data_IF_177672951671
#
_entry.id   IF_177672951671
#
_cell.length_a   1.000
_cell.length_b   1.000
_cell.length_c   1.000
_cell.angle_alpha   90.00
_cell.angle_beta   90.00
_cell.angle_gamma   90.00
#
_symmetry.space_group_name_H-M   'P 1'
#
loop_
_entity.id
_entity.type
_entity.pdbx_description
1 polymer ?
#
# COMPACT_ATOMS: atom_id res chain seq x y z
N UNK A 1 11.11 -12.23 -20.87
CA UNK A 1 10.91 -12.02 -19.45
C UNK A 1 9.90 -12.21 -19.42
N UNK A 2 9.23 -12.49 -18.07
CA UNK A 2 7.93 -12.57 -18.14
C UNK A 2 7.28 -11.36 -17.04
N UNK A 3 6.26 -10.84 -17.90
CA UNK A 3 5.71 -9.35 -17.22
C UNK A 3 4.26 -9.43 -17.04
N UNK A 4 4.04 -8.78 -16.14
CA UNK A 4 2.53 -9.52 -15.62
C UNK A 4 1.47 -8.46 -16.92
N UNK A 5 1.77 -7.00 -17.31
CA UNK A 5 1.06 -6.16 -17.83
C UNK A 5 1.91 -5.63 -19.50
N UNK A 6 0.93 -5.77 -20.18
CA UNK A 6 1.06 -5.07 -21.64
C UNK A 6 1.23 -3.73 -21.77
N UNK A 7 1.37 -3.54 -22.73
CA UNK A 7 1.34 -1.86 -23.31
C UNK A 7 -0.16 -1.90 -23.56
N UNK A 8 -0.60 -0.56 -22.93
CA UNK A 8 -2.22 0.03 -23.32
C UNK A 8 -3.00 -0.99 -21.82
N UNK A 9 -2.70 -2.04 -21.30
CA UNK A 9 -3.41 -2.23 -20.29
C UNK A 9 -3.61 -1.45 -19.13
N UNK A 10 -5.05 -1.32 -18.49
CA UNK A 10 -5.03 -0.46 -17.30
C UNK A 10 -4.71 -1.49 -16.23
N UNK A 11 -4.03 -0.34 -15.23
CA UNK A 11 -3.25 -1.00 -13.82
C UNK A 11 -4.03 0.13 -12.99
N UNK A 12 -4.34 -0.75 -11.66
CA UNK A 12 -4.27 0.08 -11.15
C UNK A 12 -3.41 0.53 -9.93
N UNK A 13 -3.06 1.73 -9.27
CA UNK A 13 -1.76 1.56 -8.37
C UNK A 13 -2.65 1.06 -6.54
N UNK A 14 -1.79 -0.19 -6.15
CA UNK A 14 -2.43 -0.50 -4.68
C UNK A 14 -1.26 0.11 -3.45
N UNK A 15 -0.30 1.06 -3.81
CA UNK A 15 -0.11 1.65 -2.85
C UNK A 15 0.22 2.98 -2.78
N UNK A 16 0.74 4.31 -2.51
CA UNK A 16 1.04 5.28 -2.44
C UNK A 16 2.22 5.45 -2.96
N UNK A 17 2.30 6.24 -4.62
CA UNK A 17 4.04 6.24 -4.94
C UNK A 17 4.02 7.75 -4.72
N UNK A 18 5.29 7.22 -4.46
CA UNK A 18 6.26 8.40 -3.85
C UNK A 18 7.84 8.26 -4.52
N UNK A 19 8.19 9.26 -5.27
CA UNK A 19 9.09 9.93 -5.81
C UNK A 19 10.70 9.17 -4.64
N UNK A 20 11.11 8.29 -5.44
CA UNK A 20 12.54 7.69 -5.30
C UNK A 20 13.82 8.31 -5.07
N UNK A 21 13.47 9.74 -6.38
CA UNK A 21 14.40 10.57 -6.82
C UNK A 21 14.92 10.26 -8.19
N UNK A 22 13.81 9.42 -9.16
CA UNK A 22 13.47 9.10 -10.46
C UNK A 22 13.04 10.34 -11.54
N UNK A 23 11.89 10.30 -10.38
CA UNK A 23 11.00 12.05 -11.28
C UNK A 23 11.71 12.87 -10.80
N UNK A 24 11.40 13.98 -12.18
CA UNK A 24 12.28 15.00 -12.44
C UNK A 24 11.28 16.12 -12.40
N UNK A 25 12.17 17.31 -10.76
CA UNK A 25 11.59 18.30 -10.21
C UNK A 25 10.38 18.51 -9.12
N UNK A 26 10.29 17.16 -8.24
CA UNK A 26 9.94 17.08 -7.32
C UNK A 26 10.97 16.59 -6.22
N UNK A 27 10.74 16.44 -5.08
CA UNK A 27 11.27 16.12 -4.19
C UNK A 27 11.36 14.65 -3.61
N UNK A 28 12.32 14.08 -3.02
CA UNK A 28 12.71 12.34 -2.64
C UNK A 28 11.53 12.77 -1.48
N UNK A 29 10.50 11.60 -1.77
CA UNK A 29 9.65 11.01 -0.94
C UNK A 29 8.17 11.96 -0.89
N UNK A 30 7.99 12.97 -2.08
CA UNK A 30 7.02 13.46 -2.65
C UNK A 30 5.91 12.70 -3.36
N UNK A 31 4.58 12.96 -2.83
CA UNK A 31 3.76 11.76 -2.84
C UNK A 31 3.07 12.13 -4.95
N UNK A 32 4.04 11.15 -5.46
CA UNK A 32 3.42 10.95 -7.10
C UNK A 32 2.28 10.89 -7.35
N UNK A 33 1.38 9.87 -6.98
CA UNK A 33 0.44 9.29 -7.49
C UNK A 33 -0.56 8.55 -6.17
N UNK A 34 -1.61 8.54 -5.90
CA UNK A 34 -2.60 8.08 -4.44
C UNK A 34 -2.77 6.49 -5.00
N UNK A 35 -2.92 5.76 -4.02
CA UNK A 35 -3.46 4.66 -4.09
C UNK A 35 -4.69 4.55 -4.79
N UNK A 36 -5.07 3.49 -5.17
CA UNK A 36 -6.69 3.72 -6.16
C UNK A 36 -6.66 4.67 -7.11
N UNK A 37 -5.82 5.00 -7.69
CA UNK A 37 -5.73 5.64 -9.16
C UNK A 37 -5.50 4.61 -10.24
N UNK A 38 -6.23 5.18 -11.55
CA UNK A 38 -5.91 3.91 -12.39
C UNK A 38 -4.98 4.63 -13.69
N UNK A 39 -4.32 3.93 -14.13
CA UNK A 39 -3.75 4.22 -15.35
C UNK A 39 -3.68 3.41 -16.30
N UNK A 40 -2.93 3.87 -17.75
CA UNK A 40 -2.40 3.14 -18.73
C UNK A 40 -1.14 2.39 -18.75
N UNK A 41 -0.83 1.77 -18.87
CA UNK A 41 0.50 0.93 -19.26
C UNK A 41 1.09 1.23 -20.81
N UNK A 42 1.91 2.30 -21.09
CA UNK A 42 2.65 2.98 -21.93
C UNK A 42 4.08 2.77 -22.89
N UNK A 43 4.90 1.77 -21.34
CA UNK A 43 5.81 1.49 -21.67
C UNK A 43 6.62 0.14 -20.68
N UNK A 44 7.00 -0.33 -21.14
CA UNK A 44 7.77 -1.16 -19.58
C UNK A 44 9.13 -1.37 -20.43
N UNK A 45 9.63 -1.12 -19.29
CA UNK A 45 11.50 -0.84 -19.34
C UNK A 45 11.68 -1.95 -18.37
N UNK A 46 13.36 -1.65 -17.96
CA UNK A 46 13.92 -2.48 -16.78
C UNK A 46 14.94 -1.12 -15.86
N UNK A 47 14.81 -1.27 -14.53
CA UNK A 47 15.76 -0.82 -14.01
C UNK A 47 17.13 -2.00 -13.08
N UNK A 48 18.12 -1.41 -12.94
CA UNK A 48 19.16 -2.17 -13.09
C UNK A 48 19.26 -3.89 -13.49
N UNK A 49 18.72 -3.79 -15.06
CA UNK A 49 19.07 -4.94 -15.17
C UNK A 49 17.75 -5.54 -15.26
N UNK A 50 17.34 -5.89 -13.93
CA UNK A 50 16.40 -7.04 -13.48
C UNK A 50 15.33 -6.59 -13.04
N UNK A 51 15.11 -5.48 -12.75
CA UNK A 51 13.49 -4.85 -11.99
C UNK A 51 12.88 -3.89 -13.21
N UNK A 52 11.77 -4.74 -13.21
CA UNK A 52 10.78 -4.52 -14.59
C UNK A 52 10.19 -2.99 -14.02
N UNK A 53 9.81 -1.96 -14.61
CA UNK A 53 9.30 -0.99 -14.34
C UNK A 53 8.21 -0.76 -15.81
N UNK A 54 7.18 -0.68 -15.23
CA UNK A 54 5.98 -0.07 -15.90
C UNK A 54 5.63 1.32 -16.25
N UNK A 55 6.09 2.51 -17.11
CA UNK A 55 5.32 3.67 -17.02
C UNK A 55 4.24 3.53 -17.53
N UNK A 56 3.74 4.29 -16.43
CA UNK A 56 1.90 4.80 -16.33
C UNK A 56 1.73 6.00 -16.82
N UNK A 57 0.96 6.11 -17.76
CA UNK A 57 -0.01 7.04 -17.71
C UNK A 57 -1.44 7.33 -16.94
N UNK A 58 -0.96 8.62 -16.02
CA UNK A 58 -1.93 8.82 -15.18
C UNK A 58 -3.29 10.18 -15.96
N UNK A 59 -3.75 9.83 -16.89
CA UNK A 59 -4.62 10.78 -17.33
C UNK A 59 -5.31 11.82 -16.79
N UNK A 60 -5.37 11.51 -15.97
CA UNK A 60 -6.94 12.06 -14.77
C UNK A 60 -6.03 12.84 -14.08
N UNK A 61 -4.67 12.76 -13.61
CA UNK A 61 -3.44 13.55 -13.36
C UNK A 61 -2.59 14.43 -14.09
N UNK A 62 -2.68 14.32 -15.29
CA UNK A 62 -2.10 14.43 -16.25
C UNK A 62 -0.83 13.83 -16.18
N UNK A 63 0.00 12.70 -15.46
CA UNK A 63 1.29 12.47 -14.82
C UNK A 63 1.81 11.23 -15.57
N UNK A 64 2.70 10.87 -15.90
CA UNK A 64 3.59 9.60 -16.10
C UNK A 64 4.62 9.40 -15.17
N UNK A 65 4.05 8.73 -14.72
CA UNK A 65 5.07 7.77 -13.39
C UNK A 65 5.56 6.24 -13.42
N UNK A 66 6.84 6.08 -13.33
CA UNK A 66 7.21 4.64 -13.65
C UNK A 66 6.93 4.02 -12.20
N UNK A 67 6.01 2.72 -12.17
CA UNK A 67 5.80 2.17 -11.35
C UNK A 67 6.37 0.36 -11.41
N UNK A 68 6.72 -0.49 -10.19
CA UNK A 68 7.74 -1.22 -10.01
C UNK A 68 6.07 -2.50 -10.18
N UNK A 69 6.44 -3.69 -10.32
CA UNK A 69 5.19 -4.78 -10.67
C UNK A 69 4.61 -4.68 -8.96
N UNK A 70 4.96 -4.87 -8.37
CA UNK A 70 4.33 -4.98 -7.04
C UNK A 70 3.69 -4.06 -6.12
N UNK A 71 3.67 -2.77 -7.26
CA UNK A 71 2.99 -1.51 -7.24
C UNK A 71 1.88 -1.44 -7.64
N UNK A 72 0.82 -2.63 -8.21
CA UNK A 72 -0.17 -2.31 -9.42
C UNK A 72 -0.83 -3.29 -9.53
N UNK A 73 -1.82 -3.39 -9.55
CA UNK A 73 -3.21 -4.93 -10.22
C UNK A 73 -3.93 -3.70 -11.39
N UNK A 74 -4.37 -5.49 -12.12
CA UNK A 74 -5.51 -4.97 -13.00
C UNK A 74 -6.38 -3.75 -12.87
N UNK A 75 -6.67 -3.34 -13.44
CA UNK A 75 -7.83 -2.04 -13.46
C UNK A 75 -9.22 -2.94 -13.04
N UNK A 76 -9.26 -4.14 -13.09
CA UNK A 76 -10.65 -4.72 -12.97
C UNK A 76 -10.63 -5.49 -12.22
N UNK A 77 -9.12 -5.94 -11.47
CA UNK A 77 -8.68 -6.52 -10.51
C UNK A 77 -9.42 -5.92 -9.18
N UNK A 78 -9.93 -7.70 -8.23
CA UNK A 78 -10.75 -6.94 -6.40
C UNK A 78 -9.41 -6.06 -6.26
N UNK A 79 -9.81 -4.51 -5.71
CA UNK A 79 -9.05 -3.88 -5.11
C UNK A 79 -9.43 -3.92 -3.62
N UNK A 80 -8.72 -4.56 -2.55
CA UNK A 80 -9.23 -3.88 -0.97
C UNK A 80 -8.54 -3.13 -0.60
N UNK A 81 -8.83 -1.56 -0.50
CA UNK A 81 -8.07 -0.54 0.25
C UNK A 81 -7.81 -1.02 1.76
N UNK A 82 -6.33 -1.09 2.27
CA UNK A 82 -5.70 -0.70 2.97
C UNK A 82 -6.22 0.18 4.01
N UNK A 83 -6.74 0.28 5.32
CA UNK A 83 -7.10 1.51 6.25
C UNK A 83 -5.25 1.76 6.53
N UNK A 84 -4.48 0.95 6.44
CA UNK A 84 -3.19 1.29 7.49
C UNK A 84 -1.88 0.93 6.28
N UNK A 85 -0.83 1.81 6.19
CA UNK A 85 -0.04 1.26 5.27
C UNK A 85 1.75 0.85 6.16
N UNK A 86 2.58 0.39 5.16
CA UNK A 86 3.70 -0.08 6.24
C UNK A 86 4.62 0.38 6.71
N UNK A 87 5.41 0.76 7.56
CA UNK A 87 5.50 1.51 8.77
C UNK A 87 5.01 2.64 9.44
N UNK A 88 3.66 2.35 9.39
CA UNK A 88 2.67 2.98 10.10
C UNK A 88 1.86 2.29 11.28
N UNK A 89 1.97 3.81 11.97
CA UNK A 89 2.12 3.37 13.81
C UNK A 89 0.12 3.02 14.11
N UNK A 90 -0.22 1.91 15.40
CA UNK A 90 -1.51 1.56 14.84
C UNK A 90 -1.53 1.29 16.27
N UNK A 91 -2.94 0.88 16.87
CA UNK A 91 -3.37 0.63 18.23
C UNK A 91 -3.89 -0.74 17.79
N UNK A 92 -3.49 -1.80 18.82
CA UNK A 92 -4.22 -3.10 19.06
C UNK A 92 -5.64 -2.56 19.72
N UNK A 93 -6.94 -2.59 18.58
CA UNK A 93 -8.09 -2.73 19.73
C UNK A 93 -8.84 -3.78 20.41
N UNK A 94 -7.97 -5.19 20.11
CA UNK A 94 -8.37 -6.34 21.32
C UNK A 94 -7.19 -6.81 21.76
N UNK A 95 -7.40 -7.95 22.98
CA UNK A 95 -6.34 -8.57 22.90
C UNK A 95 -5.92 -9.53 21.64
N UNK A 96 -4.60 -9.78 21.89
CA UNK A 96 -4.11 -10.79 20.63
C UNK A 96 -3.82 -12.18 21.50
N UNK A 97 -3.51 -12.90 22.19
CA UNK A 97 -3.42 -14.10 22.24
C UNK A 97 -2.62 -15.67 21.44
N UNK A 98 -2.19 -15.96 21.92
CA UNK A 98 -0.96 -17.01 20.77
C UNK A 98 -1.23 -18.44 22.28
N UNK A 99 -1.79 -19.30 21.61
CA UNK A 99 -2.22 -20.24 22.91
C UNK A 99 -2.80 -19.87 23.94
N UNK A 100 -3.90 -19.01 24.02
CA UNK A 100 -4.99 -18.55 25.22
C UNK A 100 -3.61 -17.82 26.18
N UNK A 101 -2.68 -17.54 26.06
CA UNK A 101 -1.87 -16.64 26.42
C UNK A 101 -1.89 -15.17 25.79
N UNK A 102 -2.72 -14.35 26.42
CA UNK A 102 -2.14 -12.85 25.85
C UNK A 102 -0.64 -12.21 25.85
N UNK A 103 -0.49 -12.45 24.51
CA UNK A 103 0.81 -11.88 23.99
C UNK A 103 1.06 -10.18 23.78
N UNK A 104 -0.27 -9.83 23.64
CA UNK A 104 -0.10 -8.14 23.17
C UNK A 104 -1.87 -7.71 23.75
N UNK A 105 -1.73 -7.16 24.89
CA UNK A 105 -3.25 -6.55 25.42
C UNK A 105 -3.24 -5.43 24.05
N UNK A 106 -5.26 -5.22 24.26
CA UNK A 106 -5.66 -3.68 23.90
C UNK A 106 -4.96 -3.23 24.50
N UNK A 107 -4.47 -2.10 23.22
CA UNK A 107 -3.99 -0.80 23.64
C UNK A 107 -3.03 -0.58 23.19
N UNK A 108 -2.02 -2.02 23.18
CA UNK A 108 -0.65 -1.70 22.67
C UNK A 108 -0.18 -0.92 21.51
N UNK A 109 0.59 0.24 21.10
CA UNK A 109 1.10 -0.02 20.03
C UNK A 109 1.88 -0.32 19.21
N UNK A 110 1.96 -0.50 18.05
CA UNK A 110 2.68 -1.46 17.35
C UNK A 110 2.78 -0.70 15.59
N UNK A 111 3.46 -1.54 15.08
CA UNK A 111 4.19 -1.11 13.98
C UNK A 111 3.89 -1.77 12.36
N UNK A 112 2.52 -1.42 11.44
CA UNK A 112 2.94 -2.20 10.22
C UNK A 112 3.98 -3.18 9.54
N UNK A 113 4.75 -3.73 9.49
CA UNK A 113 5.58 -4.51 8.69
C UNK A 113 5.47 -4.39 7.08
N UNK A 114 3.91 -5.11 6.74
CA UNK A 114 3.47 -5.62 5.88
C UNK A 114 1.74 -5.55 5.62
N UNK A 115 1.51 -5.03 5.06
CA UNK A 115 0.11 -4.99 4.09
C UNK A 115 -0.01 -6.41 3.38
N UNK A 116 -1.09 -7.37 4.19
CA UNK A 116 -1.66 -8.63 3.47
C UNK A 116 -2.92 -8.39 2.32
N UNK A 117 -3.04 -8.42 1.41
CA UNK A 117 -4.90 -8.48 0.81
C UNK A 117 -5.54 -9.39 0.04
N UNK A 118 -4.17 -10.70 0.46
CA UNK A 118 -5.11 -11.95 -0.39
C UNK A 118 -5.30 -13.11 0.57
N UNK A 119 -5.70 -12.75 2.11
CA UNK A 119 -6.39 -13.56 3.21
C UNK A 119 -7.57 -13.40 3.06
N UNK A 120 -8.12 -14.52 3.23
CA UNK A 120 -9.63 -14.69 3.47
C UNK A 120 -10.44 -13.75 4.60
N UNK A 121 -11.11 -12.95 4.30
CA UNK A 121 -11.67 -11.76 5.45
C UNK A 121 -11.07 -10.74 5.33
N UNK A 122 -10.21 -10.45 4.60
CA UNK A 122 -9.99 -9.13 3.60
C UNK A 122 -8.63 -8.75 3.74
N UNK A 123 -8.75 -7.23 4.43
CA UNK A 123 -6.80 -7.08 4.76
C UNK A 123 -6.24 -7.60 5.75
N UNK A 124 -5.01 -7.88 5.96
CA UNK A 124 -4.25 -8.13 7.15
C UNK A 124 -3.29 -7.68 7.44
N UNK A 125 -2.48 -7.63 8.07
CA UNK A 125 -1.40 -7.01 8.43
C UNK A 125 -0.23 -8.04 9.37
N UNK A 126 0.78 -8.01 9.04
CA UNK A 126 2.13 -8.03 10.14
C UNK A 126 2.24 -6.39 10.47
N UNK A 127 2.26 -6.86 12.11
CA UNK A 127 1.95 -5.68 12.80
C UNK A 127 3.06 -6.15 13.83
N UNK A 128 4.00 -5.29 14.14
CA UNK A 128 5.20 -5.74 15.10
C UNK A 128 4.66 -5.25 16.67
N UNK A 129 4.34 -6.46 17.50
CA UNK A 129 4.05 -5.36 18.76
C UNK A 129 5.11 -5.73 19.97
N UNK A 130 5.81 -4.48 20.76
CA UNK A 130 6.74 -5.21 21.51
C UNK A 130 7.92 -6.43 20.80
N UNK A 131 8.17 -5.99 20.08
CA UNK A 131 9.27 -6.83 19.18
C UNK A 131 8.71 -8.45 19.10
N UNK A 132 7.38 -8.72 19.13
CA UNK A 132 6.87 -9.67 18.06
C UNK A 132 5.67 -9.11 16.92
N UNK A 133 5.98 -10.44 15.80
CA UNK A 133 5.18 -9.81 14.73
C UNK A 133 4.07 -10.72 14.71
N UNK A 134 2.81 -10.34 14.58
CA UNK A 134 1.52 -10.69 14.64
C UNK A 134 1.10 -10.33 13.28
N UNK A 135 0.31 -11.19 12.63
CA UNK A 135 -0.97 -11.28 11.52
C UNK A 135 -2.15 -11.03 12.10
N UNK A 136 -2.35 -10.04 12.10
CA UNK A 136 -4.10 -9.36 13.02
C UNK A 136 -4.65 -8.76 11.59
N UNK A 137 -6.23 -9.12 11.48
CA UNK A 137 -6.64 -8.56 10.28
C UNK A 137 -7.28 -7.06 10.70
N UNK A 138 -7.15 -5.94 9.87
CA UNK A 138 -7.70 -4.51 9.55
C UNK A 138 -8.63 -3.88 10.76
N UNK A 139 -9.61 -4.74 10.97
CA UNK A 139 -10.63 -4.68 12.05
C UNK A 139 -10.15 -4.73 13.44
N UNK A 140 -9.07 -5.17 13.55
CA UNK A 140 -8.19 -5.47 15.00
C UNK A 140 -7.48 -4.30 15.08
N UNK A 141 -7.11 -3.04 14.69
CA UNK A 141 -6.30 -1.70 14.50
C UNK A 141 -6.91 -0.67 14.46
N UNK A 142 -6.34 0.08 15.07
CA UNK A 142 -6.86 1.27 15.16
C UNK A 142 -6.03 2.55 14.77
N UNK A 143 -6.01 3.91 13.98
CA UNK A 143 -4.83 4.96 14.19
C UNK A 143 -4.62 5.51 15.30
N UNK A 144 -3.05 5.74 15.77
CA UNK A 144 -2.87 6.79 17.15
C UNK A 144 -3.72 7.80 16.85
N UNK A 145 -3.56 8.78 15.51
CA UNK A 145 -3.86 10.06 15.47
C UNK A 145 -5.81 9.84 15.25
N UNK A 146 -6.74 10.38 16.77
CA UNK A 146 -7.59 10.78 15.78
C UNK A 146 -8.45 10.78 14.68
N UNK A 147 -8.99 9.75 13.88
CA UNK A 147 -9.86 10.69 12.58
C UNK A 147 -9.80 12.13 12.74
N UNK A 148 -8.64 13.59 12.02
CA UNK A 148 -9.43 14.40 11.26
C UNK A 148 -10.37 14.23 10.39
N UNK A 149 -11.63 14.27 10.77
CA UNK A 149 -12.86 14.35 10.53
C UNK A 149 -12.71 15.31 8.82
N UNK A 150 -13.17 14.45 7.47
CA UNK A 150 -13.25 15.13 6.68
C UNK A 150 -13.57 17.07 6.64
N UNK A 151 -12.43 17.76 6.10
CA UNK A 151 -13.23 18.55 5.67
C UNK A 151 -13.30 18.80 4.36
N UNK A 152 -14.45 18.44 3.74
CA UNK A 152 -14.77 18.86 2.53
C UNK A 152 -14.80 20.55 2.69
N UNK A 153 -14.41 21.27 1.19
CA UNK A 153 -14.84 22.38 1.35
C UNK A 153 -15.57 22.24 -0.07
N UNK A 154 -16.72 22.57 -0.11
CA UNK A 154 -17.27 23.49 -0.57
C UNK A 154 -17.68 23.18 -2.30
#
# INVERSE_FOLDING_TARGET
>A
MIHQFDYGDAVRVTRNVRNDGTFPGLEIGELLMRRGSIGTVIEIGTFLQDQIIYTVHFLDAGRIVGCREEELIGADEPWNPSRFESRERVRAERDFAIQGEVVTPRGTVGEVLKVMRDLPGGVHYHVIFGGRVLCVPEASLSSLTPAEDEESPA
#
